data_IF_719095568777
#
_entry.id   IF_719095568777
#
_cell.length_a   1.000
_cell.length_b   1.000
_cell.length_c   1.000
_cell.angle_alpha   90.00
_cell.angle_beta   90.00
_cell.angle_gamma   90.00
#
_symmetry.space_group_name_H-M   'P 1'
#
loop_
_entity.id
_entity.type
_entity.pdbx_description
1 polymer ?
#
# COMPACT_ATOMS: atom_id res chain seq x y z
N UNK A 1 -17.29 -2.09 -14.25
CA UNK A 1 -16.20 -0.99 -14.08
C UNK A 1 -15.27 -2.12 -13.37
N UNK A 2 -14.21 -2.14 -13.78
CA UNK A 2 -12.99 -2.78 -13.72
C UNK A 2 -11.94 -2.17 -13.25
N UNK A 3 -11.24 -1.84 -12.34
CA UNK A 3 -10.32 -1.19 -11.03
C UNK A 3 -9.09 -1.82 -10.93
N UNK A 4 -8.36 -1.26 -11.62
CA UNK A 4 -6.67 -2.13 -10.65
C UNK A 4 -6.22 -1.13 -9.27
N UNK A 5 -5.88 -1.80 -8.56
CA UNK A 5 -5.77 -1.03 -7.50
C UNK A 5 -3.90 -1.25 -7.59
N UNK A 6 -3.01 -0.38 -7.21
CA UNK A 6 -1.43 -0.68 -7.19
C UNK A 6 -1.00 -0.39 -5.99
N UNK A 7 -0.48 -1.08 -5.00
CA UNK A 7 0.40 -0.76 -3.87
C UNK A 7 1.47 -0.64 -4.21
N UNK A 8 2.51 0.57 -4.06
CA UNK A 8 3.87 0.16 -4.06
C UNK A 8 4.57 0.85 -2.73
N UNK A 9 5.42 0.08 -2.92
CA UNK A 9 6.65 0.58 -1.51
C UNK A 9 6.72 -1.26 -1.09
N UNK A 10 6.79 -1.45 0.40
CA UNK A 10 6.79 -2.41 1.20
C UNK A 10 5.71 -3.57 0.86
N UNK A 11 5.18 -4.54 0.74
CA UNK A 11 4.11 -5.37 0.70
C UNK A 11 3.73 -4.79 -0.60
N UNK A 12 4.24 -4.97 -1.47
CA UNK A 12 3.73 -4.04 -3.01
C UNK A 12 2.99 -5.37 -3.51
N UNK A 13 1.52 -4.75 -3.98
CA UNK A 13 0.62 -5.65 -4.29
C UNK A 13 0.08 -5.07 -5.73
N UNK A 14 -1.25 -5.43 -6.06
CA UNK A 14 -2.46 -5.29 -6.86
C UNK A 14 -3.55 -6.03 -6.84
N UNK A 15 -4.14 -5.43 -6.72
CA UNK A 15 -6.10 -6.08 -6.51
C UNK A 15 -6.73 -5.80 -7.93
N UNK A 16 -7.28 -6.42 -8.10
CA UNK A 16 -9.01 -6.52 -9.23
C UNK A 16 -9.82 -5.91 -8.44
N UNK A 17 -10.69 -5.11 -8.66
CA UNK A 17 -12.27 -4.75 -8.45
C UNK A 17 -12.90 -4.70 -9.69
N UNK A 18 -13.82 -5.98 -9.74
CA UNK A 18 -14.86 -5.75 -10.73
C UNK A 18 -16.44 -5.29 -10.39
N UNK A 19 -16.89 -4.49 -10.78
CA UNK A 19 -18.14 -4.08 -10.37
C UNK A 19 -18.34 -3.91 -8.64
N UNK A 20 -17.61 -2.84 -8.27
CA UNK A 20 -17.49 -2.92 -6.37
C UNK A 20 -17.08 -3.92 -5.44
N UNK A 21 -16.75 -5.77 -6.31
CA UNK A 21 -16.39 -6.64 -5.66
C UNK A 21 -14.74 -6.97 -5.84
N UNK A 22 -13.91 -7.32 -4.98
CA UNK A 22 -12.52 -7.63 -4.92
C UNK A 22 -12.90 -8.92 -5.68
N UNK A 23 -12.16 -9.03 -6.97
CA UNK A 23 -12.07 -10.58 -7.36
C UNK A 23 -10.76 -11.20 -7.22
N UNK A 24 -9.90 -10.12 -7.04
CA UNK A 24 -8.20 -11.05 -7.15
C UNK A 24 -7.36 -9.89 -6.53
N UNK A 25 -6.47 -10.58 -5.36
CA UNK A 25 -4.90 -9.80 -4.82
C UNK A 25 -3.71 -10.46 -5.28
N UNK A 26 -3.04 -9.87 -6.34
CA UNK A 26 -1.57 -10.51 -6.31
C UNK A 26 -0.40 -9.53 -5.76
N UNK A 27 0.09 -10.18 -4.69
CA UNK A 27 1.40 -9.75 -3.57
C UNK A 27 2.87 -10.07 -4.25
N UNK A 28 3.32 -9.13 -4.44
CA UNK A 28 4.70 -9.12 -5.33
C UNK A 28 5.76 -10.31 -4.15
N UNK A 29 5.50 -10.11 -2.92
CA UNK A 29 6.05 -11.25 -2.02
C UNK A 29 6.19 -12.61 -2.38
N UNK A 30 5.12 -12.90 -2.64
CA UNK A 30 4.19 -14.22 -3.51
C UNK A 30 4.91 -14.62 -4.46
N UNK A 31 5.10 -13.72 -5.54
CA UNK A 31 5.76 -14.10 -6.46
C UNK A 31 7.21 -13.92 -6.58
N UNK A 32 8.09 -13.60 -6.39
CA UNK A 32 9.31 -13.30 -6.29
C UNK A 32 10.16 -14.12 -4.97
N UNK A 33 9.16 -14.59 -3.97
CA UNK A 33 9.41 -15.66 -3.08
C UNK A 33 10.12 -14.89 -1.86
N UNK A 34 10.05 -13.67 -1.81
CA UNK A 34 10.73 -12.54 -1.11
C UNK A 34 9.86 -12.01 0.22
N UNK A 35 9.60 -12.22 1.46
CA UNK A 35 8.78 -11.06 2.48
C UNK A 35 9.14 -9.93 2.16
N UNK A 36 7.73 -8.97 2.44
CA UNK A 36 8.30 -8.05 2.89
C UNK A 36 8.70 -6.86 0.86
N UNK A 37 8.70 -7.91 -0.23
CA UNK A 37 9.04 -7.61 -1.73
C UNK A 37 8.22 -5.97 -1.39
N UNK A 38 9.73 -4.80 -2.09
CA UNK A 38 9.28 -3.76 -2.72
C UNK A 38 9.61 -3.43 -3.73
N UNK A 39 8.49 -2.95 -4.95
CA UNK A 39 8.33 -2.59 -5.94
C UNK A 39 8.55 -1.00 -6.02
N UNK A 40 9.48 -0.50 -6.64
CA UNK A 40 9.00 1.34 -6.53
C UNK A 40 9.34 1.32 -8.50
N UNK A 41 8.87 2.38 -8.47
CA UNK A 41 8.41 3.08 -9.82
C UNK A 41 9.43 4.44 -9.74
N UNK A 42 10.60 4.12 -9.19
CA UNK A 42 11.42 5.78 -9.43
C UNK A 42 12.24 5.64 -10.48
N UNK A 43 12.65 7.31 -11.23
CA UNK A 43 13.14 7.77 -11.88
C UNK A 43 14.69 7.30 -11.10
N UNK A 44 15.54 6.61 -11.33
CA UNK A 44 16.67 6.36 -11.05
C UNK A 44 17.36 7.83 -11.76
N UNK A 45 18.23 8.39 -11.12
CA UNK A 45 19.03 9.48 -11.78
C UNK A 45 20.26 8.92 -11.02
N UNK A 46 21.68 8.25 -12.07
CA UNK A 46 22.87 7.93 -11.92
C UNK A 46 23.70 8.27 -11.09
N UNK A 47 23.32 7.67 -9.79
CA UNK A 47 24.37 8.29 -8.76
C UNK A 47 24.03 8.73 -7.32
N UNK A 48 22.71 8.56 -7.08
CA UNK A 48 22.08 8.73 -5.58
C UNK A 48 21.75 7.51 -5.11
N UNK A 49 22.91 6.69 -4.86
CA UNK A 49 22.56 5.54 -3.51
C UNK A 49 22.05 6.29 -2.32
N UNK A 50 20.69 6.65 -1.60
CA UNK A 50 20.81 6.62 -0.33
C UNK A 50 20.55 5.17 0.26
N UNK A 51 21.57 5.34 1.70
CA UNK A 51 21.60 4.33 2.30
C UNK A 51 20.02 3.47 2.84
N UNK A 52 20.81 2.30 2.81
CA UNK A 52 20.23 1.06 3.16
C UNK A 52 19.18 0.39 2.55
N UNK A 53 17.86 0.79 1.31
CA UNK A 53 17.46 0.18 0.81
C UNK A 53 17.38 -0.10 -0.45
N UNK A 54 17.35 -1.56 -0.93
CA UNK A 54 17.59 -2.16 -2.04
C UNK A 54 15.89 -1.53 -2.92
N UNK A 55 16.53 -0.79 -3.96
CA UNK A 55 15.45 -0.12 -5.10
C UNK A 55 15.19 -1.61 -5.84
N UNK A 56 14.03 -1.87 -5.86
CA UNK A 56 13.61 -2.91 -6.76
C UNK A 56 13.55 -1.76 -8.00
N UNK A 57 14.36 -2.99 -8.92
CA UNK A 57 14.98 -2.24 -10.29
C UNK A 57 13.34 -2.14 -11.37
N UNK A 58 13.17 -1.42 -11.85
CA UNK A 58 12.04 -0.99 -13.39
C UNK A 58 11.97 -2.50 -13.92
N UNK A 59 12.46 -3.43 -13.88
CA UNK A 59 12.33 -4.66 -14.55
C UNK A 59 11.89 -5.64 -13.47
N UNK A 60 11.62 -5.64 -12.38
CA UNK A 60 11.18 -6.30 -11.35
C UNK A 60 9.50 -6.08 -11.59
N UNK A 61 9.20 -4.51 -11.52
CA UNK A 61 7.83 -4.65 -11.76
C UNK A 61 7.19 -4.89 -13.00
N UNK A 62 8.23 -4.56 -14.00
CA UNK A 62 7.82 -5.00 -15.22
C UNK A 62 7.47 -6.14 -15.29
N UNK A 63 8.42 -7.02 -14.98
CA UNK A 63 7.74 -8.56 -14.97
C UNK A 63 6.45 -9.32 -13.75
N UNK A 64 6.66 -8.67 -12.53
CA UNK A 64 5.01 -8.67 -12.03
C UNK A 64 3.68 -8.15 -12.83
N UNK A 65 4.08 -6.60 -13.45
CA UNK A 65 2.91 -6.58 -14.11
C UNK A 65 2.66 -7.89 -15.51
N UNK A 66 3.80 -8.33 -16.25
CA UNK A 66 3.66 -9.09 -16.65
C UNK A 66 2.43 -10.44 -16.25
N UNK A 67 2.80 -10.69 -15.15
CA UNK A 67 1.73 -11.81 -14.39
C UNK A 67 0.85 -10.93 -14.29
N UNK A 68 0.21 -9.92 -14.02
CA UNK A 68 -1.27 -9.10 -13.87
C UNK A 68 -1.63 -9.60 -15.58
N UNK A 69 -1.31 -8.88 -16.06
CA UNK A 69 -1.47 -9.11 -17.56
C UNK A 69 -1.64 -10.84 -18.43
N UNK A 70 -1.37 -11.48 -17.49
CA UNK A 70 -1.45 -12.73 -18.04
C UNK A 70 -2.90 -13.29 -17.03
N UNK A 71 -2.95 -12.52 -15.89
CA UNK A 71 -3.94 -13.64 -15.27
C UNK A 71 -5.78 -12.53 -15.42
N UNK A 72 -5.15 -11.31 -15.55
CA UNK A 72 -6.47 -10.41 -15.58
C UNK A 72 -6.57 -9.39 -16.51
N UNK A 73 -5.57 -9.18 -17.96
CA UNK A 73 -5.50 -8.77 -19.11
C UNK A 73 -5.06 -7.36 -18.86
N UNK A 74 -5.01 -6.15 -19.87
CA UNK A 74 -4.73 -4.92 -19.83
C UNK A 74 -5.40 -4.30 -19.75
N UNK A 75 -6.64 -4.28 -19.88
CA UNK A 75 -7.35 -2.83 -20.00
C UNK A 75 -8.54 -2.90 -18.80
N UNK A 76 -8.34 -1.57 -18.33
CA UNK A 76 -9.37 -1.70 -17.05
C UNK A 76 -10.04 -0.28 -17.12
N UNK A 77 -10.64 0.07 -16.74
CA UNK A 77 -11.71 1.44 -16.74
C UNK A 77 -11.28 2.76 -16.15
N UNK A 78 -10.19 1.92 -14.46
CA UNK A 78 -10.12 2.85 -13.24
C UNK A 78 -8.51 2.44 -13.29
N UNK A 79 -7.28 3.01 -12.92
CA UNK A 79 -6.55 2.48 -12.12
C UNK A 79 -6.02 3.89 -11.02
N UNK A 80 -6.19 3.13 -9.74
CA UNK A 80 -6.00 3.68 -8.48
C UNK A 80 -4.37 3.33 -7.74
N UNK A 81 -3.37 3.93 -7.92
CA UNK A 81 -1.98 3.79 -6.86
C UNK A 81 -2.13 4.86 -5.75
N UNK A 82 -1.29 3.61 -4.46
CA UNK A 82 -0.95 3.90 -3.19
C UNK A 82 0.52 3.69 -3.71
N UNK A 83 1.51 4.96 -3.01
CA UNK A 83 2.68 4.91 -3.36
C UNK A 83 3.24 5.82 -2.18
N UNK A 84 2.88 5.87 -1.05
CA UNK A 84 3.38 6.56 0.22
C UNK A 84 3.92 8.19 -0.15
N UNK A 85 2.92 8.45 -0.79
CA UNK A 85 3.40 10.27 -1.32
C UNK A 85 3.89 10.82 -2.03
N UNK A 86 4.77 10.14 -3.00
CA UNK A 86 5.62 9.76 -3.90
C UNK A 86 4.76 10.77 -5.48
N UNK A 87 5.02 11.59 -5.60
CA UNK A 87 4.43 12.29 -6.82
C UNK A 87 5.14 11.32 -7.90
N UNK A 88 6.26 11.97 -8.27
CA UNK A 88 6.91 11.01 -9.33
C UNK A 88 7.24 9.82 -9.17
N UNK A 89 6.98 8.76 -8.18
CA UNK A 89 6.58 7.31 -8.19
C UNK A 89 5.23 7.27 -8.93
N UNK A 90 4.33 8.30 -8.91
CA UNK A 90 2.60 7.92 -9.45
C UNK A 90 2.88 7.86 -11.25
N UNK A 91 3.55 9.12 -11.50
CA UNK A 91 3.69 9.42 -12.44
C UNK A 91 4.21 8.35 -13.59
N UNK A 92 5.26 8.05 -12.84
CA UNK A 92 5.89 6.87 -13.39
C UNK A 92 5.80 5.39 -13.10
N UNK A 93 4.50 5.57 -12.62
CA UNK A 93 4.26 4.09 -12.40
C UNK A 93 2.99 4.12 -13.82
N UNK A 94 1.99 4.91 -13.86
CA UNK A 94 1.22 5.02 -14.98
C UNK A 94 1.69 4.94 -16.51
N UNK A 95 3.47 5.91 -16.28
CA UNK A 95 4.34 5.52 -17.41
C UNK A 95 4.50 4.08 -18.13
N UNK A 96 5.25 3.28 -16.67
CA UNK A 96 5.53 2.21 -17.15
C UNK A 96 4.21 1.07 -17.29
N UNK A 97 2.91 1.05 -17.27
CA UNK A 97 1.66 0.73 -17.41
C UNK A 97 1.54 0.60 -18.95
N UNK A 98 1.54 1.84 -19.16
CA UNK A 98 1.14 2.39 -20.97
C UNK A 98 2.32 1.84 -21.73
N UNK A 99 3.71 2.13 -21.14
CA UNK A 99 4.88 1.25 -21.88
C UNK A 99 4.56 0.11 -22.03
N UNK A 100 3.97 -0.88 -21.03
CA UNK A 100 3.72 -2.38 -20.54
C UNK A 100 2.27 -2.80 -21.68
N UNK A 101 1.72 -1.77 -22.16
CA UNK A 101 0.19 -2.09 -23.00
C UNK A 101 -0.65 -2.23 -22.30
N UNK A 102 -1.05 -1.82 -21.06
CA UNK A 102 -2.15 -1.38 -20.43
C UNK A 102 -2.55 0.18 -20.72
N UNK A 103 -4.06 -0.10 -20.91
CA UNK A 103 -5.00 0.49 -21.12
C UNK A 103 -6.25 0.89 -19.91
N UNK A 104 -6.23 2.35 -20.00
CA UNK A 104 -7.59 2.95 -18.36
C UNK A 104 -8.09 4.55 -18.95
N UNK A 105 -8.91 4.58 -18.55
CA UNK A 105 -9.90 5.45 -18.98
C UNK A 105 -9.37 6.66 -18.11
N UNK A 106 -9.60 6.69 -16.25
CA UNK A 106 -9.13 7.39 -15.92
C UNK A 106 -7.76 6.80 -14.59
N UNK A 107 -7.04 7.27 -13.46
CA UNK A 107 -5.95 7.25 -12.99
C UNK A 107 -6.32 8.10 -11.74
N UNK A 108 -6.16 7.23 -10.69
CA UNK A 108 -6.04 8.51 -9.01
C UNK A 108 -5.17 7.68 -8.15
N UNK A 109 -4.45 9.03 -7.62
CA UNK A 109 -3.38 8.49 -6.71
C UNK A 109 -3.99 8.51 -5.53
N UNK A 110 -4.20 7.56 -4.46
CA UNK A 110 -4.78 7.17 -3.14
C UNK A 110 -4.10 7.66 -1.90
N UNK A 111 -4.27 8.19 -0.98
CA UNK A 111 -3.60 8.68 -0.40
C UNK A 111 -3.03 7.38 1.26
N UNK A 112 -2.35 7.23 1.65
CA UNK A 112 -1.89 5.89 2.46
C UNK A 112 -3.02 5.77 3.35
N UNK A 113 -3.18 6.63 4.21
CA UNK A 113 -4.53 6.65 5.29
C UNK A 113 -5.72 6.57 4.93
N UNK A 114 -6.03 7.27 3.68
CA UNK A 114 -7.63 6.66 2.80
C UNK A 114 -7.52 4.95 2.59
N UNK A 115 -6.30 4.72 1.99
CA UNK A 115 -6.29 3.11 1.48
C UNK A 115 -6.96 2.67 3.04
N UNK A 116 -5.96 2.21 3.88
CA UNK A 116 -6.37 1.33 4.79
C UNK A 116 -8.18 2.05 5.44
N UNK A 117 -8.37 3.14 5.64
CA UNK A 117 -9.57 3.56 6.03
C UNK A 117 -10.46 2.76 5.26
N UNK A 118 -10.49 2.68 3.74
CA UNK A 118 -11.19 2.42 2.52
C UNK A 118 -11.78 0.93 3.01
N UNK A 119 -10.14 0.13 3.17
CA UNK A 119 -10.53 -1.08 3.99
C UNK A 119 -10.98 -1.35 4.61
N UNK A 120 -10.83 -0.87 5.73
CA UNK A 120 -11.76 -1.07 6.91
C UNK A 120 -13.13 -0.57 6.75
N UNK A 121 -13.24 0.17 6.13
CA UNK A 121 -15.20 0.62 6.15
C UNK A 121 -15.76 0.01 4.94
N UNK A 122 -15.52 -0.04 4.23
CA UNK A 122 -16.10 -1.01 2.96
C UNK A 122 -16.45 -2.54 3.16
N UNK A 123 -15.23 -3.19 3.83
CA UNK A 123 -15.14 -4.06 4.66
C UNK A 123 -15.72 -4.64 5.72
N UNK A 124 -16.30 -3.44 6.33
CA UNK A 124 -17.33 -3.66 7.79
C UNK A 124 -18.90 -3.76 7.36
N UNK A 125 -19.63 -4.41 8.27
CA UNK A 125 -21.20 -4.42 8.34
C UNK A 125 -21.78 -2.92 8.28
N UNK A 126 -20.72 -1.77 8.47
CA UNK A 126 -21.36 -0.78 9.30
C UNK A 126 -21.75 0.47 8.09
N UNK A 127 -22.94 0.61 8.12
CA UNK A 127 -23.60 1.84 7.06
C UNK A 127 -22.90 2.95 7.65
N UNK A 128 -22.60 3.42 8.71
CA UNK A 128 -22.05 4.76 9.41
C UNK A 128 -21.07 4.29 10.67
N UNK A 129 -20.14 5.04 10.67
CA UNK A 129 -18.60 4.16 11.35
C UNK A 129 -17.97 5.65 11.85
N UNK A 130 -17.26 5.85 12.68
CA UNK A 130 -15.97 6.54 12.37
C UNK A 130 -14.75 5.41 12.45
N UNK A 131 -13.92 5.59 11.49
CA UNK A 131 -12.69 4.99 11.45
C UNK A 131 -11.23 5.54 11.14
N UNK A 132 -10.97 4.63 12.50
CA UNK A 132 -9.43 5.25 13.01
C UNK A 132 -8.78 4.55 11.86
N UNK A 133 -7.46 4.96 11.48
CA UNK A 133 -6.29 4.68 10.03
C UNK A 133 -5.43 5.51 11.29
N UNK A 134 -4.27 4.08 11.70
CA UNK A 134 -3.11 4.63 12.29
C UNK A 134 -1.64 3.52 11.65
N UNK A 135 -0.47 4.02 11.42
CA UNK A 135 0.11 3.45 10.68
C UNK A 135 1.50 3.75 11.85
N UNK A 136 2.52 2.68 11.41
CA UNK A 136 3.95 3.46 12.00
C UNK A 136 4.41 4.44 11.29
N UNK A 137 4.42 4.57 10.07
CA UNK A 137 4.41 5.67 9.11
C UNK A 137 4.00 5.90 7.79
N UNK A 138 2.66 6.67 8.04
CA UNK A 138 1.95 6.83 6.33
C UNK A 138 2.93 7.87 6.01
N UNK A 139 2.09 8.58 5.17
CA UNK A 139 2.87 9.71 4.35
C UNK A 139 3.17 10.80 5.38
N UNK A 140 2.73 10.85 6.98
CA UNK A 140 3.43 12.35 7.37
C UNK A 140 3.24 11.31 9.11
N UNK A 141 3.09 10.37 9.39
CA UNK A 141 3.47 8.97 10.32
C UNK A 141 2.55 9.45 11.51
N UNK A 142 1.20 9.67 11.05
CA UNK A 142 0.11 9.97 11.97
C UNK A 142 -1.07 9.47 12.13
N UNK A 143 -1.62 9.28 13.06
CA UNK A 143 -3.34 9.16 13.32
C UNK A 143 -4.08 9.72 12.15
N UNK A 144 -4.87 9.10 11.64
CA UNK A 144 -6.56 10.12 10.44
C UNK A 144 -7.30 9.69 10.72
N UNK A 145 -8.63 10.61 11.44
CA UNK A 145 -9.64 9.71 11.46
C UNK A 145 -11.09 10.19 10.32
N UNK A 146 -11.27 9.41 9.96
CA UNK A 146 -12.62 9.57 8.87
C UNK A 146 -14.01 9.09 8.97
N UNK A 147 -15.19 9.65 9.11
CA UNK A 147 -16.49 9.18 8.88
C UNK A 147 -16.72 8.68 8.05
N UNK A 148 -17.20 7.66 8.11
CA UNK A 148 -17.71 6.75 7.06
C UNK A 148 -19.17 6.78 7.22
N UNK A 149 -20.19 7.33 6.11
CA UNK A 149 -21.53 7.15 6.20
C UNK A 149 -22.07 7.28 4.77
N UNK A 150 -22.90 6.31 4.34
CA UNK A 150 -23.94 6.52 3.04
C UNK A 150 -22.75 6.20 1.89
N UNK A 151 -21.78 5.13 2.44
CA UNK A 151 -20.95 4.85 1.37
C UNK A 151 -19.77 5.71 0.90
N UNK A 152 -19.62 6.87 1.65
CA UNK A 152 -18.31 7.67 1.97
C UNK A 152 -17.93 7.65 2.29
N UNK A 153 -16.33 8.26 2.28
CA UNK A 153 -15.39 8.32 3.61
C UNK A 153 -14.82 9.89 3.31
N UNK A 154 -15.29 10.46 4.71
CA UNK A 154 -14.89 11.86 4.66
C UNK A 154 -14.16 12.00 6.31
N UNK A 155 -12.80 12.70 5.68
CA UNK A 155 -11.88 12.88 6.65
C UNK A 155 -12.21 14.26 7.54
N UNK A 156 -11.77 13.53 8.56
CA UNK A 156 -12.55 14.44 10.20
C UNK A 156 -10.88 15.23 10.50
N UNK A 157 -10.09 14.60 10.64
CA UNK A 157 -8.89 15.50 11.26
C UNK A 157 -8.12 14.43 11.36
N UNK A 158 -6.78 14.88 11.61
CA UNK A 158 -5.45 14.66 11.51
C UNK A 158 -5.05 14.63 13.60
N UNK A 159 -4.48 13.40 13.82
CA UNK A 159 -4.16 13.23 14.81
C UNK A 159 -2.76 13.23 15.43
N UNK A 160 -1.76 14.20 16.18
CA UNK A 160 -0.45 13.87 16.30
C UNK A 160 0.18 12.87 17.05
N UNK A 161 -1.10 11.77 17.56
CA UNK A 161 -0.79 10.91 18.65
C UNK A 161 -0.31 9.74 17.61
N UNK A 162 1.00 9.04 17.51
CA UNK A 162 1.69 7.86 16.51
C UNK A 162 1.24 6.48 17.27
N UNK A 163 0.24 6.06 17.13
CA UNK A 163 0.16 4.59 18.00
C UNK A 163 0.60 4.00 17.17
N UNK A 164 1.12 3.41 15.74
CA UNK A 164 1.86 2.68 15.31
C UNK A 164 3.34 2.55 15.34
N UNK A 165 4.29 4.07 15.55
CA UNK A 165 5.33 4.10 16.24
C UNK A 165 5.87 3.86 17.67
N UNK A 166 4.41 4.05 18.56
CA UNK A 166 4.74 3.56 20.41
C UNK A 166 4.45 2.17 19.96
N UNK A 167 3.58 1.80 19.52
CA UNK A 167 3.54 0.14 19.28
C UNK A 167 5.05 -0.61 18.69
N UNK A 168 5.55 -0.24 17.53
CA UNK A 168 7.10 -0.33 17.93
C UNK A 168 7.56 -0.24 18.45
N UNK A 169 7.87 0.61 18.92
CA UNK A 169 9.00 1.15 20.58
C UNK A 169 8.83 0.80 21.33
N UNK A 170 7.16 -0.19 21.73
CA UNK A 170 7.36 -0.76 22.85
C UNK A 170 7.58 -2.41 22.69
N UNK A 171 7.99 -2.67 21.36
CA UNK A 171 8.61 -3.62 20.87
C UNK A 171 10.36 -3.76 21.61
N UNK A 172 10.90 -2.26 21.03
CA UNK A 172 12.07 -1.76 21.74
C UNK A 172 12.44 -2.37 22.52
N UNK A 173 11.67 -1.60 23.79
CA UNK A 173 11.55 -1.78 25.63
C UNK A 173 10.96 -3.23 25.89
N UNK A 174 10.85 -4.12 25.03
CA UNK A 174 10.50 -5.41 25.84
C UNK A 174 11.72 -6.60 24.96
N UNK A 175 12.69 -5.78 24.87
CA UNK A 175 14.12 -6.41 23.95
C UNK A 175 13.57 -7.51 22.80
N UNK A 176 12.19 -7.02 22.04
CA UNK A 176 11.99 -7.96 20.93
C UNK A 176 13.24 -7.38 19.83
N UNK A 177 13.21 -8.50 19.26
CA UNK A 177 14.22 -8.68 17.89
C UNK A 177 13.76 -8.19 16.74
N UNK A 178 13.98 -6.62 16.41
CA UNK A 178 13.44 -7.06 15.02
C UNK A 178 13.45 -7.53 13.78
N UNK A 179 12.45 -7.68 12.99
CA UNK A 179 12.28 -8.33 11.48
C UNK A 179 13.37 -7.86 10.94
N UNK A 180 13.57 -8.58 9.63
CA UNK A 180 14.67 -8.04 8.48
C UNK A 180 14.09 -6.58 7.69
N UNK A 181 13.43 -5.77 8.15
CA UNK A 181 13.15 -4.36 7.96
C UNK A 181 13.38 -3.30 9.22
N UNK A 182 13.41 -4.30 10.11
CA UNK A 182 13.99 -3.44 11.62
C UNK A 182 12.82 -3.07 12.42
N UNK A 183 11.81 -3.78 12.39
CA UNK A 183 10.72 -3.41 12.79
C UNK A 183 10.09 -4.39 14.07
N UNK A 184 9.49 -4.44 14.74
CA UNK A 184 9.28 -5.09 16.26
C UNK A 184 7.65 -5.25 16.34
N UNK A 185 7.02 -4.80 15.59
CA UNK A 185 5.56 -4.72 15.33
C UNK A 185 4.59 -5.66 15.55
N UNK A 186 4.92 -6.49 14.10
CA UNK A 186 4.53 -8.04 14.14
C UNK A 186 4.85 -8.94 15.35
N UNK A 187 6.11 -9.26 16.04
CA UNK A 187 6.03 -9.82 16.50
C UNK A 187 6.23 -9.41 18.29
N UNK A 188 5.75 -8.24 18.25
CA UNK A 188 4.79 -7.37 19.46
C UNK A 188 3.11 -7.45 19.45
N UNK A 189 2.92 -7.70 18.18
CA UNK A 189 1.41 -7.86 18.33
C UNK A 189 1.43 -10.01 17.97
N UNK A 190 2.34 -10.71 18.21
CA UNK A 190 2.33 -12.24 18.61
C UNK A 190 2.16 -12.56 19.89
N UNK A 191 3.26 -11.17 19.93
CA UNK A 191 3.57 -11.34 21.88
C UNK A 191 1.83 -11.23 22.70
N UNK A 192 1.35 -10.65 22.36
CA UNK A 192 -0.23 -9.91 22.98
C UNK A 192 -1.27 -11.29 22.73
N UNK A 193 -1.06 -12.58 22.72
CA UNK A 193 -1.32 -13.91 21.99
C UNK A 193 -1.40 -14.34 23.49
N UNK A 194 -0.33 -13.79 24.26
CA UNK A 194 0.69 -14.95 25.41
C UNK A 194 0.11 -14.09 26.66
N UNK A 195 -0.71 -13.17 26.59
CA UNK A 195 -1.35 -12.11 27.80
C UNK A 195 -0.21 -10.75 28.24
#
# INVERSE_FOLDING_TARGET
MNILGITLGHDSSVALIVDGVVHGIMEAERYFRQKRYKLHCLTLEPGRHQSGFQYVDVEDFALFLELVSKTWGRTFDVVAVQNQGRKDEYNNTLALLKHNGFSFSEAFHVDHHLSHAALAYYSSPYAESVVLSYDGMGNDGQTVLFHGTNGVLNYIEQSPIRFGQSYNNLGYILAIQPDVAGSTAGKTMGLSAYG
#
